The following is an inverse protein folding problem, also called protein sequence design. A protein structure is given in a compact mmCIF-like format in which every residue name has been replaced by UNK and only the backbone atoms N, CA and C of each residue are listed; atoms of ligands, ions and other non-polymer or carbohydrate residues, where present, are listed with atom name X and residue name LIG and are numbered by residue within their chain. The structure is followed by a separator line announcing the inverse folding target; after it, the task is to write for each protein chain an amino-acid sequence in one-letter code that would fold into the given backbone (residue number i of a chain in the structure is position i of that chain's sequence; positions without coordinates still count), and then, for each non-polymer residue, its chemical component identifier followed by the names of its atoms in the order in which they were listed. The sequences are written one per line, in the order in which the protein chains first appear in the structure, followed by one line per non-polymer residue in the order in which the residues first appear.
data_IF_831743729632
#
_entry.id   IF_831743729632
#
_cell.length_a   1.000
_cell.length_b   1.000
_cell.length_c   1.000
_cell.angle_alpha   90.00
_cell.angle_beta   90.00
_cell.angle_gamma   90.00
#
_symmetry.space_group_name_H-M   'P 1'
#
loop_
_entity.id
_entity.type
_entity.pdbx_description
1 polymer ?
#
# COMPACT_ATOMS: atom_id res chain seq x y z
N UNK A 1 1.76 -9.08 -21.36
CA UNK A 1 1.55 -8.90 -19.61
C UNK A 1 2.83 -7.93 -19.13
N UNK A 2 3.58 -7.69 -19.96
CA UNK A 2 4.94 -7.09 -19.47
C UNK A 2 4.79 -5.71 -18.53
N UNK A 3 4.06 -5.20 -19.23
CA UNK A 3 3.48 -3.34 -19.47
C UNK A 3 3.11 -3.16 -17.52
N UNK A 4 2.69 -3.89 -16.69
CA UNK A 4 2.56 -3.58 -15.17
C UNK A 4 3.49 -3.58 -14.89
N UNK A 5 4.13 -4.57 -15.25
CA UNK A 5 5.41 -4.64 -14.12
C UNK A 5 6.72 -3.70 -14.52
N UNK A 6 6.65 -3.11 -15.23
CA UNK A 6 7.95 -1.69 -15.81
C UNK A 6 8.02 -0.60 -14.94
N UNK A 7 6.96 -0.20 -15.07
CA UNK A 7 6.94 1.27 -14.00
C UNK A 7 7.89 0.62 -12.49
N UNK A 8 7.49 -0.59 -11.75
CA UNK A 8 7.65 -0.67 -10.63
C UNK A 8 8.89 -1.11 -10.46
N UNK A 9 9.73 -1.38 -11.83
CA UNK A 9 10.81 -1.65 -11.80
C UNK A 9 11.99 -0.24 -12.01
N UNK A 10 11.22 1.26 -12.61
CA UNK A 10 11.40 2.08 -12.21
C UNK A 10 11.89 2.82 -11.90
N UNK A 11 10.36 2.92 -10.65
CA UNK A 11 10.52 3.36 -9.47
C UNK A 11 11.37 2.84 -8.50
N UNK A 12 11.69 1.79 -8.58
CA UNK A 12 12.77 0.96 -7.55
C UNK A 12 14.02 1.99 -7.14
N UNK A 13 14.42 2.75 -8.16
CA UNK A 13 15.84 3.78 -8.09
C UNK A 13 15.40 5.01 -7.13
N UNK A 14 13.70 5.08 -6.73
CA UNK A 14 13.39 6.48 -6.54
C UNK A 14 13.08 5.61 -4.85
N UNK A 15 12.97 4.81 -4.87
CA UNK A 15 12.44 4.70 -3.10
C UNK A 15 14.33 3.73 -2.25
N UNK A 16 13.70 3.82 -0.67
CA UNK A 16 14.95 2.92 -0.12
C UNK A 16 15.22 1.79 -0.81
N UNK A 17 16.35 1.37 -0.16
CA UNK A 17 16.55 -0.02 0.03
C UNK A 17 15.53 -1.04 0.62
N UNK A 18 14.94 -1.93 -0.44
CA UNK A 18 13.85 -2.54 0.50
C UNK A 18 14.20 -4.30 0.55
N UNK A 19 14.43 -4.87 1.69
CA UNK A 19 14.61 -6.21 1.62
C UNK A 19 13.38 -7.00 1.49
N UNK A 20 12.35 -6.61 1.02
CA UNK A 20 11.23 -7.15 0.68
C UNK A 20 9.84 -6.30 0.46
N UNK A 21 9.15 -6.84 -0.40
CA UNK A 21 7.59 -6.08 -1.16
C UNK A 21 6.66 -6.96 -0.38
N UNK A 22 5.25 -6.68 0.02
CA UNK A 22 4.83 -6.90 0.19
C UNK A 22 3.19 -6.48 -0.67
N UNK A 23 2.43 -7.38 -1.05
CA UNK A 23 1.67 -7.15 -2.50
C UNK A 23 0.11 -7.45 -1.65
N UNK A 24 -0.89 -6.70 -1.92
CA UNK A 24 -2.22 -6.65 -1.56
C UNK A 24 -2.81 -6.62 -2.76
N UNK A 25 -4.61 -6.91 -2.85
CA UNK A 25 -5.25 -6.36 -3.99
C UNK A 25 -4.81 -7.76 -4.94
N UNK A 26 -5.74 -7.11 -6.30
CA UNK A 26 -5.72 -8.51 -6.84
C UNK A 26 -4.64 -8.99 -7.91
N UNK A 27 -3.73 -8.19 -7.94
CA UNK A 27 -2.12 -8.06 -8.26
C UNK A 27 -1.14 -9.54 -7.27
N UNK A 28 -1.81 -9.78 -6.49
CA UNK A 28 -0.74 -11.17 -5.53
C UNK A 28 -1.53 -12.28 -6.31
N UNK A 29 -2.85 -12.41 -7.11
CA UNK A 29 -3.44 -13.66 -7.23
C UNK A 29 -2.81 -13.64 -8.36
N UNK A 30 -1.94 -13.28 -8.84
CA UNK A 30 -1.22 -13.71 -10.53
C UNK A 30 0.18 -13.62 -9.79
N UNK A 31 0.94 -14.80 -10.11
CA UNK A 31 1.59 -15.24 -10.24
C UNK A 31 2.90 -15.30 -10.91
N UNK A 32 2.36 -14.68 -12.16
CA UNK A 32 3.04 -14.05 -13.62
C UNK A 32 3.46 -13.11 -13.24
N UNK A 33 2.80 -12.35 -12.55
CA UNK A 33 2.88 -10.55 -12.72
C UNK A 33 3.91 -10.17 -11.21
N UNK A 34 3.28 -11.24 -10.51
CA UNK A 34 4.32 -11.22 -9.06
C UNK A 34 5.73 -11.31 -9.41
N UNK A 35 6.03 -12.54 -10.08
CA UNK A 35 7.01 -12.66 -10.78
C UNK A 35 8.12 -11.51 -11.08
N UNK A 36 7.20 -11.49 -12.22
CA UNK A 36 7.61 -9.96 -13.06
C UNK A 36 8.09 -8.86 -12.34
N UNK A 37 7.62 -8.62 -11.38
CA UNK A 37 7.98 -7.39 -10.44
C UNK A 37 9.25 -8.20 -9.23
N UNK A 38 9.16 -9.26 -8.80
CA UNK A 38 10.14 -9.45 -8.21
C UNK A 38 11.48 -9.29 -9.04
N UNK A 39 11.59 -9.72 -10.16
CA UNK A 39 12.48 -9.90 -11.48
C UNK A 39 13.20 -8.33 -11.36
N UNK A 40 12.14 -7.66 -11.60
CA UNK A 40 12.06 -6.21 -12.37
C UNK A 40 12.43 -5.38 -11.43
N UNK A 41 12.54 -5.71 -10.12
CA UNK A 41 12.73 -4.67 -8.95
C UNK A 41 14.01 -5.19 -7.94
N UNK A 42 14.28 -6.51 -8.55
CA UNK A 42 15.23 -7.10 -7.34
C UNK A 42 15.20 -7.43 -6.18
N UNK A 43 13.68 -7.21 -5.80
CA UNK A 43 13.31 -7.06 -4.38
C UNK A 43 12.39 -8.57 -4.48
N UNK A 44 12.54 -9.18 -3.00
CA UNK A 44 11.85 -10.41 -2.95
C UNK A 44 10.04 -9.43 -3.03
N UNK A 45 9.52 -10.60 -3.52
CA UNK A 45 7.54 -10.41 -3.71
C UNK A 45 7.01 -10.82 -3.44
N UNK A 46 6.34 -10.83 -2.29
CA UNK A 46 5.28 -12.06 -1.09
C UNK A 46 4.18 -11.51 -0.93
N UNK A 47 2.94 -11.99 -1.39
CA UNK A 47 1.69 -12.00 -0.61
C UNK A 47 1.44 -11.41 0.48
N UNK A 48 0.56 -10.29 1.13
CA UNK A 48 0.36 -9.73 2.25
C UNK A 48 -0.01 -11.06 3.47
N UNK A 49 -0.67 -12.34 3.07
CA UNK A 49 -1.17 -13.45 3.68
C UNK A 49 0.11 -14.33 4.41
N UNK A 50 1.87 -13.77 3.78
CA UNK A 50 2.39 -14.79 4.42
C UNK A 50 2.84 -13.85 5.50
N UNK A 51 2.49 -12.92 5.98
CA UNK A 51 2.23 -12.07 7.39
C UNK A 51 1.04 -12.09 7.99
N UNK A 52 0.13 -13.34 7.69
CA UNK A 52 -1.26 -13.30 8.55
C UNK A 52 -2.35 -12.14 7.91
N UNK A 53 -1.81 -11.43 6.78
CA UNK A 53 -3.16 -10.46 6.56
C UNK A 53 -4.13 -10.86 5.39
N UNK A 54 -5.58 -10.48 5.77
CA UNK A 54 -5.90 -10.53 4.35
C UNK A 54 -6.08 -9.63 3.15
N UNK A 55 -5.30 -9.95 2.18
CA UNK A 55 -5.11 -8.96 1.04
C UNK A 55 -6.55 -8.96 0.52
N UNK A 56 -7.72 -9.54 0.55
CA UNK A 56 -8.64 -8.56 -0.04
C UNK A 56 -9.43 -8.49 0.31
N UNK A 57 -9.44 -7.60 1.36
CA UNK A 57 -10.04 -7.32 2.76
C UNK A 57 -8.44 -5.19 2.84
N UNK A 58 -7.83 -5.76 2.73
CA UNK A 58 -7.06 -5.02 3.32
C UNK A 58 -7.03 -3.16 3.33
N UNK A 59 -7.52 -2.76 1.80
CA UNK A 59 -7.95 -1.91 1.66
C UNK A 59 -9.37 -0.96 2.55
N UNK A 60 -10.48 -1.96 2.31
CA UNK A 60 -11.27 -1.60 3.36
C UNK A 60 -11.39 -1.79 5.16
N UNK A 61 -10.44 -2.70 5.53
CA UNK A 61 -9.52 -2.54 6.92
C UNK A 61 -8.51 -1.03 6.92
N UNK A 62 -8.12 -0.58 5.76
CA UNK A 62 -6.82 0.20 6.06
C UNK A 62 -8.35 1.79 6.08
N UNK A 63 -9.42 1.90 5.56
CA UNK A 63 -10.62 3.35 5.53
C UNK A 63 -11.07 2.23 7.04
N UNK A 64 -11.40 1.77 7.21
CA UNK A 64 -12.21 1.51 8.54
C UNK A 64 -10.98 2.08 9.72
N UNK A 65 -9.79 1.80 9.40
CA UNK A 65 -8.56 2.32 10.89
C UNK A 65 -8.66 3.98 10.15
N UNK A 66 -8.60 4.11 9.08
CA UNK A 66 -8.51 5.57 9.28
C UNK A 66 -9.80 6.59 9.53
N UNK A 67 -11.29 5.93 9.59
CA UNK A 67 -12.47 6.18 10.05
C UNK A 67 -12.09 6.51 11.60
N UNK A 68 -11.81 5.35 12.13
CA UNK A 68 -11.31 5.40 13.58
C UNK A 68 -10.63 6.35 14.10
N UNK A 69 -9.76 6.81 12.81
CA UNK A 69 -8.24 7.97 13.63
C UNK A 69 -9.57 9.63 13.49
N UNK A 70 -9.84 9.14 12.54
CA UNK A 70 -11.09 10.70 12.19
C UNK A 70 -12.05 11.30 13.50
N UNK A 71 -12.57 9.81 13.86
CA UNK A 71 -13.10 9.96 14.98
C UNK A 71 -12.48 10.21 16.22
N UNK A 72 -11.83 9.92 16.45
CA UNK A 72 -10.66 10.63 17.37
C UNK A 72 -9.62 11.36 17.35
N UNK A 73 -10.01 12.39 16.71
CA UNK A 73 -9.28 13.59 16.13
C UNK A 73 -7.75 13.44 15.66
N UNK A 74 -7.38 12.29 15.41
CA UNK A 74 -6.22 11.78 15.53
C UNK A 74 -5.34 12.00 13.58
N UNK A 75 -4.18 12.33 13.35
CA UNK A 75 -4.16 12.35 12.05
C UNK A 75 -4.04 11.37 11.47
N UNK A 76 -4.69 11.69 10.21
CA UNK A 76 -4.80 10.40 8.83
C UNK A 76 -4.01 10.79 7.95
N UNK A 77 -3.56 12.45 7.51
CA UNK A 77 -2.20 12.43 6.43
C UNK A 77 -1.10 13.08 7.36
N UNK A 78 0.03 12.82 6.30
CA UNK A 78 1.35 13.37 6.88
C UNK A 78 2.47 13.66 5.56
N UNK A 79 2.68 15.08 5.89
CA UNK A 79 3.70 15.96 4.96
C UNK A 79 4.56 14.63 3.87
N UNK A 80 5.05 14.06 4.89
CA UNK A 80 5.90 12.80 3.80
C UNK A 80 5.55 11.95 2.71
N UNK A 81 3.60 11.73 3.25
CA UNK A 81 2.96 10.89 2.07
C UNK A 81 1.96 11.94 1.17
N UNK A 82 1.58 12.85 1.48
CA UNK A 82 0.58 13.53 0.82
C UNK A 82 0.83 14.85 0.48
N UNK A 83 2.09 15.61 0.93
CA UNK A 83 2.62 16.97 1.26
C UNK A 83 1.59 18.21 2.24
N UNK A 84 0.66 17.49 3.06
CA UNK A 84 0.45 18.35 3.31
C UNK A 84 0.96 19.23 5.34
N UNK A 85 0.88 20.30 5.08
CA UNK A 85 1.89 21.41 6.08
C UNK A 85 2.42 20.99 7.02
N UNK A 86 1.44 20.18 7.77
CA UNK A 86 1.91 19.31 9.26
C UNK A 86 0.61 18.09 9.02
N UNK A 87 0.74 16.88 10.00
CA UNK A 87 0.31 16.05 10.31
C UNK A 87 -1.55 16.54 10.75
N UNK A 88 -2.27 16.32 9.65
CA UNK A 88 -3.59 16.52 9.56
C UNK A 88 -4.48 15.74 9.84
N UNK A 89 -5.84 15.50 10.44
CA UNK A 89 -6.75 14.68 10.29
C UNK A 89 -7.64 14.91 9.24
N UNK A 90 -8.44 14.39 9.40
CA UNK A 90 -9.39 14.73 8.09
C UNK A 90 -10.65 13.62 8.15
N UNK A 91 -12.11 13.68 7.08
CA UNK A 91 -13.15 13.26 6.97
C UNK A 91 -14.39 13.74 7.56
N UNK A 92 -15.55 13.40 7.27
CA UNK A 92 -16.65 13.78 8.04
C UNK A 92 -17.29 12.93 8.76
N UNK A 93 -17.57 13.24 10.13
CA UNK A 93 -18.62 12.81 10.57
C UNK A 93 -19.79 13.03 10.53
N UNK A 94 -20.99 12.29 9.58
CA UNK A 94 -22.43 12.51 9.46
C UNK A 94 -23.12 11.12 10.26
N UNK A 95 -24.27 12.23 10.85
CA UNK A 95 -25.16 11.51 11.59
C UNK A 95 -26.12 10.69 10.54
N UNK A 96 -26.85 9.91 10.67
CA UNK A 96 -28.17 8.57 10.35
C UNK A 96 -29.08 9.52 10.61
#
# INVERSE_FOLDING_TARGET
TAFPAEPMGLAQDHVPLLARRRVTGGVRHNSTLMAMIAQRTGVPTDPVEVVGWNGDALEAEAFAWLAVRSAAGKPISWPETTGVPVAMTGGQLTSE
#
